data_IF_555319287697
#
_entry.id   IF_555319287697
#
_cell.length_a   1.000
_cell.length_b   1.000
_cell.length_c   1.000
_cell.angle_alpha   90.00
_cell.angle_beta   90.00
_cell.angle_gamma   90.00
#
_symmetry.space_group_name_H-M   'P 1'
#
loop_
_entity.id
_entity.type
_entity.pdbx_description
1 polymer ?
#
# COMPACT_ATOMS: atom_id res chain seq x y z
N UNK A 1 -25.33 11.17 -9.49
CA UNK A 1 -25.26 9.86 -10.25
C UNK A 1 -23.91 9.44 -10.65
N UNK A 2 -23.02 9.09 -10.40
CA UNK A 2 -21.70 8.45 -10.53
C UNK A 2 -22.02 7.72 -12.02
N UNK A 3 -20.82 8.27 -13.25
CA UNK A 3 -21.00 7.49 -14.02
C UNK A 3 -20.29 6.25 -14.10
N UNK A 4 -20.86 5.73 -15.07
CA UNK A 4 -20.68 3.83 -15.31
C UNK A 4 -18.92 4.14 -15.42
N UNK A 5 -18.38 4.67 -15.62
CA UNK A 5 -16.57 4.63 -15.46
C UNK A 5 -16.16 4.74 -14.36
N UNK A 6 -16.75 5.64 -13.30
CA UNK A 6 -16.61 5.89 -12.23
C UNK A 6 -17.04 4.86 -11.62
N UNK A 7 -18.12 3.88 -11.77
CA UNK A 7 -18.37 2.87 -10.87
C UNK A 7 -18.13 1.52 -10.83
N UNK A 8 -17.03 1.16 -12.37
CA UNK A 8 -16.00 0.84 -12.35
C UNK A 8 -14.96 0.90 -11.77
N UNK A 9 -14.44 2.24 -11.53
CA UNK A 9 -13.14 2.55 -10.87
C UNK A 9 -13.48 1.91 -9.10
N UNK A 10 -14.67 2.58 -8.63
CA UNK A 10 -14.49 1.88 -7.29
C UNK A 10 -14.75 0.47 -6.93
N UNK A 11 -14.93 0.09 -7.67
CA UNK A 11 -15.14 -1.75 -7.87
C UNK A 11 -13.39 -2.25 -8.12
N UNK A 12 -13.00 -1.93 -8.99
CA UNK A 12 -11.36 -1.81 -9.15
C UNK A 12 -10.46 -1.81 -7.65
N UNK A 13 -10.85 -0.77 -7.50
CA UNK A 13 -9.50 -0.36 -6.34
C UNK A 13 -10.15 -1.10 -4.94
N UNK A 14 -11.27 -1.29 -4.88
CA UNK A 14 -11.76 -2.42 -3.85
C UNK A 14 -11.20 -3.50 -3.47
N UNK A 15 -11.29 -4.03 -4.76
CA UNK A 15 -10.38 -5.30 -4.70
C UNK A 15 -9.27 -5.82 -5.02
N UNK A 16 -8.73 -4.95 -5.44
CA UNK A 16 -6.88 -4.49 -5.36
C UNK A 16 -6.44 -4.32 -3.78
N UNK A 17 -7.14 -4.59 -3.02
CA UNK A 17 -7.05 -4.36 -1.55
C UNK A 17 -7.41 -5.28 -0.98
N UNK A 18 -7.86 -6.52 -1.03
CA UNK A 18 -7.87 -7.71 -0.74
C UNK A 18 -6.86 -8.45 -0.78
N UNK A 19 -5.56 -8.38 0.46
CA UNK A 19 -4.38 -9.25 0.33
C UNK A 19 -4.51 -10.80 0.19
N UNK A 20 -4.14 -11.47 -0.25
CA UNK A 20 -3.99 -12.74 -0.23
C UNK A 20 -4.61 -13.12 -1.53
N UNK A 21 -3.41 -13.92 -2.18
CA UNK A 21 -3.64 -14.73 -3.35
C UNK A 21 -5.37 -15.76 -3.82
N UNK A 22 -5.61 -16.65 -2.20
CA UNK A 22 -6.94 -16.97 -2.14
C UNK A 22 -8.04 -15.76 -2.01
N UNK A 23 -7.78 -15.26 -0.94
CA UNK A 23 -9.59 -13.67 -1.23
C UNK A 23 -9.15 -13.25 -2.10
N UNK A 24 -8.47 -12.70 -3.30
CA UNK A 24 -8.06 -11.53 -4.60
C UNK A 24 -8.90 -13.10 -5.33
N UNK A 25 -8.53 -14.31 -5.59
CA UNK A 25 -9.39 -14.94 -6.64
C UNK A 25 -10.79 -15.50 -6.34
N UNK A 26 -11.16 -15.69 -5.00
CA UNK A 26 -12.65 -15.92 -4.48
C UNK A 26 -13.59 -14.11 -4.65
N UNK A 27 -12.88 -13.36 -4.76
CA UNK A 27 -14.03 -11.77 -4.73
C UNK A 27 -13.98 -11.75 -6.62
N UNK A 28 -12.99 -11.75 -7.07
CA UNK A 28 -12.88 -11.91 -8.63
C UNK A 28 -13.99 -13.28 -9.27
N UNK A 29 -13.98 -13.89 -8.95
CA UNK A 29 -14.78 -15.26 -9.35
C UNK A 29 -15.92 -14.32 -8.79
N UNK A 30 -16.81 -14.06 -7.39
CA UNK A 30 -17.84 -13.58 -7.03
C UNK A 30 -18.06 -12.48 -8.13
N UNK A 31 -17.52 -11.40 -8.33
CA UNK A 31 -17.83 -10.26 -8.90
C UNK A 31 -18.34 -10.74 -10.68
N UNK A 32 -17.11 -11.89 -11.15
CA UNK A 32 -17.18 -11.94 -12.60
C UNK A 32 -18.74 -13.08 -12.95
N UNK A 33 -19.15 -13.88 -11.76
CA UNK A 33 -20.43 -14.43 -11.50
C UNK A 33 -22.06 -13.03 -11.43
N UNK A 34 -21.10 -12.31 -10.71
CA UNK A 34 -22.28 -11.29 -10.51
C UNK A 34 -22.34 -10.47 -11.90
N UNK A 35 -21.56 -10.10 -12.33
CA UNK A 35 -21.73 -9.68 -13.44
C UNK A 35 -22.42 -10.27 -14.91
N UNK A 36 -22.00 -11.68 -14.73
CA UNK A 36 -22.63 -12.68 -15.97
C UNK A 36 -23.70 -12.51 -15.53
N UNK A 37 -24.74 -12.51 -13.83
CA UNK A 37 -25.79 -12.89 -14.03
C UNK A 37 -26.60 -11.42 -13.98
N UNK A 38 -25.93 -10.42 -14.04
CA UNK A 38 -26.34 -9.17 -14.16
C UNK A 38 -26.56 -8.89 -16.12
N UNK A 39 -26.10 -10.13 -16.72
CA UNK A 39 -25.79 -9.80 -18.37
C UNK A 39 -24.70 -8.83 -18.62
N UNK A 40 -23.61 -8.57 -17.40
CA UNK A 40 -22.54 -7.51 -18.12
C UNK A 40 -21.74 -8.25 -18.74
N UNK A 41 -20.44 -7.96 -19.24
CA UNK A 41 -18.81 -8.19 -19.68
C UNK A 41 -17.86 -8.01 -18.54
N UNK A 42 -17.34 -9.07 -17.96
CA UNK A 42 -16.22 -8.69 -16.86
C UNK A 42 -15.21 -9.06 -17.47
N UNK A 43 -14.18 -7.81 -16.72
CA UNK A 43 -12.62 -8.30 -17.09
C UNK A 43 -11.90 -7.96 -15.86
N UNK A 44 -11.22 -9.19 -15.61
CA UNK A 44 -9.77 -8.73 -14.20
C UNK A 44 -8.38 -8.25 -15.33
N UNK A 45 -8.44 -7.09 -14.63
CA UNK A 45 -7.15 -6.87 -15.24
C UNK A 45 -5.97 -6.22 -13.67
N UNK A 46 -4.97 -5.78 -14.22
CA UNK A 46 -3.91 -5.28 -13.18
C UNK A 46 -3.68 -6.10 -11.52
N UNK A 47 -4.08 -7.29 -11.91
CA UNK A 47 -3.77 -7.85 -10.80
C UNK A 47 -2.32 -8.10 -10.32
N UNK A 48 -2.16 -7.71 -9.05
CA UNK A 48 -0.56 -7.81 -8.74
C UNK A 48 -0.84 -8.40 -7.01
N UNK A 49 0.18 -8.89 -6.70
CA UNK A 49 0.51 -9.79 -5.31
C UNK A 49 0.04 -8.30 -4.24
N UNK A 50 -0.55 -8.84 -3.05
CA UNK A 50 -0.83 -8.34 -1.62
C UNK A 50 0.86 -8.56 -0.90
N UNK A 51 0.78 -7.79 -0.22
CA UNK A 51 1.83 -7.62 0.77
C UNK A 51 1.49 -7.90 2.07
N UNK A 52 1.73 -9.10 3.12
CA UNK A 52 1.28 -8.80 4.35
C UNK A 52 2.54 -8.47 4.89
N UNK A 53 2.77 -7.34 5.96
CA UNK A 53 3.49 -6.83 6.61
C UNK A 53 3.85 -8.32 8.17
N UNK A 54 5.39 -7.89 8.43
CA UNK A 54 5.88 -8.79 9.11
C UNK A 54 5.42 -7.52 10.43
N UNK A 55 5.32 -8.46 11.42
CA UNK A 55 5.31 -7.51 12.98
C UNK A 55 6.41 -7.91 13.59
N UNK A 56 7.39 -9.05 12.92
CA UNK A 56 8.69 -9.00 13.64
C UNK A 56 9.77 -8.26 13.02
N UNK A 57 9.43 -7.57 11.82
CA UNK A 57 10.37 -7.05 10.83
C UNK A 57 11.10 -6.10 11.50
N UNK A 58 12.43 -6.26 11.22
CA UNK A 58 14.11 -5.66 11.84
C UNK A 58 13.87 -4.03 11.14
N UNK A 59 13.31 -4.03 9.72
CA UNK A 59 13.37 -2.84 9.35
C UNK A 59 12.09 -1.89 10.05
N UNK A 60 11.01 -2.72 10.27
CA UNK A 60 10.00 -2.03 10.59
C UNK A 60 10.52 -1.50 12.47
N UNK A 61 11.38 -1.93 12.97
CA UNK A 61 11.74 -1.83 14.45
C UNK A 61 12.84 -0.86 14.11
N UNK A 62 13.62 -0.82 13.39
CA UNK A 62 14.52 0.00 12.88
C UNK A 62 13.53 1.54 13.07
N UNK A 63 12.80 1.94 11.94
CA UNK A 63 12.01 2.78 11.60
C UNK A 63 11.28 3.02 12.56
N UNK A 64 10.69 2.47 13.19
CA UNK A 64 9.94 3.32 14.97
C UNK A 64 10.96 3.50 15.56
N UNK A 65 12.18 3.15 16.14
CA UNK A 65 12.93 3.38 16.80
C UNK A 65 14.05 4.62 16.45
N UNK A 66 13.95 4.85 15.32
CA UNK A 66 14.50 5.84 14.30
C UNK A 66 14.20 7.39 14.89
N UNK A 67 12.49 7.21 14.06
CA UNK A 67 11.09 8.41 13.85
C UNK A 67 11.38 8.57 15.60
N UNK A 68 11.19 7.95 16.77
CA UNK A 68 10.93 8.08 17.79
C UNK A 68 11.96 9.08 18.11
N UNK A 69 13.28 8.79 18.49
CA UNK A 69 14.00 9.37 18.41
C UNK A 69 14.67 10.95 17.97
N UNK A 70 14.00 11.09 16.89
CA UNK A 70 14.26 12.41 15.94
C UNK A 70 13.15 13.22 16.45
N UNK A 71 12.11 13.05 16.16
CA UNK A 71 10.70 13.39 16.85
C UNK A 71 9.93 13.17 18.00
N UNK A 72 10.48 12.67 19.18
CA UNK A 72 9.78 12.79 19.93
C UNK A 72 8.23 11.99 19.82
N UNK A 73 7.82 11.43 19.31
CA UNK A 73 6.69 10.73 19.14
C UNK A 73 6.29 9.32 18.55
N UNK A 74 5.68 8.74 18.72
CA UNK A 74 5.54 7.20 18.40
C UNK A 74 5.23 7.27 16.91
N UNK A 75 5.90 6.83 15.98
CA UNK A 75 4.25 6.62 14.58
C UNK A 75 4.01 5.73 14.46
N UNK A 76 2.72 6.49 13.66
CA UNK A 76 1.25 5.08 14.22
C UNK A 76 1.76 4.53 11.97
N UNK A 77 1.68 3.54 12.73
CA UNK A 77 2.21 2.18 12.31
C UNK A 77 0.88 1.99 11.95
N UNK A 78 -0.17 1.37 10.38
CA UNK A 78 -1.11 1.22 10.26
C UNK A 78 -0.99 0.20 8.84
N UNK A 79 -1.97 -0.54 8.35
CA UNK A 79 -1.95 -1.66 7.48
C UNK A 79 -3.34 -0.31 6.48
N UNK A 80 -2.99 -0.21 5.12
CA UNK A 80 -3.98 0.35 4.51
C UNK A 80 -4.27 -0.96 3.24
N UNK A 81 -5.41 -0.29 2.97
CA UNK A 81 -6.46 -1.12 1.62
C UNK A 81 -5.69 -0.09 0.29
N UNK A 82 -4.11 -0.84 0.17
CA UNK A 82 -3.93 -0.04 -1.13
C UNK A 82 -3.19 -1.02 -1.51
N UNK A 83 -2.72 -0.67 -2.79
CA UNK A 83 -1.70 -1.87 -3.28
C UNK A 83 -0.54 -1.14 -3.75
N UNK A 84 0.73 -1.54 -2.68
CA UNK A 84 2.08 -1.34 -2.30
C UNK A 84 2.96 -1.81 -3.07
N UNK A 85 3.68 -1.21 -4.02
CA UNK A 85 4.94 -1.69 -4.64
C UNK A 85 5.70 -2.81 -3.64
N UNK A 86 5.66 -2.90 -2.33
CA UNK A 86 6.49 -3.75 -1.47
C UNK A 86 5.80 -5.18 -2.07
N UNK A 87 3.84 -5.72 -2.36
CA UNK A 87 3.72 -7.18 -3.04
C UNK A 87 4.50 -7.05 -4.01
N UNK A 88 5.14 -6.26 -5.04
CA UNK A 88 5.71 -6.86 -6.19
C UNK A 88 7.17 -7.29 -6.02
N UNK A 89 7.83 -7.11 -5.22
CA UNK A 89 8.89 -7.25 -4.55
C UNK A 89 9.13 -8.13 -4.21
N UNK A 90 8.03 -8.61 -2.97
CA UNK A 90 7.80 -10.05 -1.81
C UNK A 90 7.87 -10.70 -2.92
N UNK A 91 7.09 -10.87 -3.98
CA UNK A 91 6.78 -11.82 -4.88
C UNK A 91 8.03 -12.76 -5.53
N UNK A 92 9.12 -12.07 -5.88
CA UNK A 92 10.76 -12.86 -6.48
C UNK A 92 11.55 -12.93 -5.43
N UNK A 93 11.47 -12.35 -4.07
CA UNK A 93 12.35 -12.28 -2.94
C UNK A 93 11.35 -12.12 -1.97
N UNK A 94 10.95 -13.83 -1.44
CA UNK A 94 9.90 -13.71 -0.58
C UNK A 94 10.65 -13.44 0.90
N UNK A 95 12.18 -13.44 1.28
CA UNK A 95 12.69 -12.96 2.42
C UNK A 95 13.01 -11.59 2.21
N UNK A 96 12.45 -10.44 1.41
CA UNK A 96 12.99 -9.51 1.94
C UNK A 96 12.23 -8.76 2.66
N UNK A 97 12.61 -7.90 3.79
CA UNK A 97 12.40 -7.42 4.37
C UNK A 97 12.06 -5.77 3.96
N UNK A 98 10.62 -5.21 4.26
CA UNK A 98 10.59 -4.07 3.86
C UNK A 98 9.73 -3.32 4.77
N UNK A 99 9.45 -2.03 4.49
CA UNK A 99 8.96 -1.32 5.68
C UNK A 99 8.45 0.03 4.21
N UNK A 100 6.92 0.95 4.25
CA UNK A 100 6.52 1.71 3.39
C UNK A 100 6.66 2.90 3.92
N UNK A 101 7.09 3.83 4.16
CA UNK A 101 7.30 4.91 4.63
C UNK A 101 7.37 6.50 3.47
N UNK A 102 6.69 7.36 3.78
CA UNK A 102 6.03 8.94 3.03
C UNK A 102 6.20 9.78 3.42
N UNK A 103 6.28 11.12 2.90
CA UNK A 103 5.50 12.10 3.21
C UNK A 103 4.06 12.05 3.56
N UNK A 104 3.01 13.03 4.01
CA UNK A 104 1.58 13.14 4.24
C UNK A 104 0.93 13.70 3.02
N UNK A 105 0.23 12.97 2.64
CA UNK A 105 -0.56 12.78 1.38
C UNK A 105 -1.99 13.04 1.59
N UNK A 106 -2.69 13.79 1.07
CA UNK A 106 -4.12 14.21 1.57
C UNK A 106 -4.95 13.99 -0.21
N UNK A 107 -5.91 13.23 -0.33
CA UNK A 107 -7.01 12.87 -0.82
C UNK A 107 -5.70 12.29 -2.42
N UNK A 108 -5.58 10.85 -2.65
CA UNK A 108 -4.42 10.50 -3.15
C UNK A 108 -5.52 10.04 -4.53
N UNK A 109 -4.79 9.48 -5.73
CA UNK A 109 -5.85 9.77 -6.60
C UNK A 109 -6.67 10.07 -7.01
N UNK A 110 -6.96 11.43 -6.44
CA UNK A 110 -8.04 12.02 -6.81
C UNK A 110 -7.29 14.13 -7.49
N UNK A 111 -8.12 15.12 -8.00
CA UNK A 111 -7.44 15.95 -9.02
C UNK A 111 -7.29 17.05 -7.33
N UNK A 112 -7.54 16.73 -6.47
CA UNK A 112 -7.06 17.28 -5.26
C UNK A 112 -6.33 16.66 -4.25
N UNK A 113 -5.44 16.16 -4.62
CA UNK A 113 -4.17 15.55 -4.18
C UNK A 113 -3.55 16.59 -4.14
N UNK A 114 -3.06 16.60 -2.42
CA UNK A 114 -1.95 17.38 -1.69
C UNK A 114 -0.65 16.35 -1.37
N UNK A 115 -0.22 17.27 -0.76
CA UNK A 115 1.23 17.03 -0.17
C UNK A 115 0.99 18.09 1.28
N UNK A 116 1.29 17.37 2.19
CA UNK A 116 2.02 18.31 3.37
C UNK A 116 3.21 18.76 3.23
N UNK A 117 4.17 20.14 3.00
CA UNK A 117 5.22 20.84 2.49
C UNK A 117 6.03 20.31 3.88
N UNK A 118 5.79 20.27 5.31
CA UNK A 118 6.69 19.85 6.35
C UNK A 118 6.97 18.69 6.52
N UNK A 119 5.99 17.69 5.91
CA UNK A 119 6.06 16.10 5.91
C UNK A 119 7.26 15.70 4.95
N UNK A 120 7.33 16.72 4.41
CA UNK A 120 8.55 16.08 3.32
C UNK A 120 9.83 16.49 3.98
N UNK A 121 9.64 17.43 4.49
CA UNK A 121 11.50 17.67 5.11
C UNK A 121 11.40 16.22 6.66
N UNK A 122 10.56 16.45 7.08
CA UNK A 122 10.33 14.83 8.32
C UNK A 122 10.42 13.22 7.64
N UNK A 123 10.34 13.15 6.63
CA UNK A 123 10.18 12.39 5.31
C UNK A 123 11.95 11.96 5.02
N UNK A 124 12.74 13.59 4.64
CA UNK A 124 13.84 13.10 4.21
C UNK A 124 14.43 13.08 5.56
N UNK A 125 14.16 13.83 6.42
CA UNK A 125 15.52 13.67 7.61
C UNK A 125 15.34 12.08 8.30
N UNK A 126 14.13 11.66 8.45
CA UNK A 126 13.93 10.43 8.60
C UNK A 126 14.45 9.49 7.63
N UNK A 127 14.72 8.91 5.75
CA UNK A 127 15.00 8.86 5.58
C UNK A 127 16.65 8.76 5.55
N UNK A 128 17.35 9.78 5.45
CA UNK A 128 18.69 9.88 5.77
C UNK A 128 19.20 9.15 6.85
N UNK A 129 18.90 9.85 7.94
CA UNK A 129 19.42 8.90 9.20
C UNK A 129 18.75 7.41 8.80
N UNK A 130 18.01 6.63 8.55
CA UNK A 130 17.88 5.29 8.32
C UNK A 130 18.86 4.92 7.49
N UNK A 131 19.68 5.42 6.59
CA UNK A 131 20.27 4.91 5.78
C UNK A 131 21.70 5.01 5.84
N UNK A 132 21.81 5.89 6.90
CA UNK A 132 22.94 5.80 7.87
C UNK A 132 23.51 4.39 9.05
N UNK A 133 22.07 4.24 9.47
CA UNK A 133 22.42 2.69 10.56
C UNK A 133 21.77 1.61 9.66
N UNK A 134 21.74 1.88 8.52
CA UNK A 134 21.82 0.25 7.67
C UNK A 134 22.94 0.42 7.46
N UNK A 135 23.92 -0.57 7.99
CA UNK A 135 25.12 -1.52 7.41
C UNK A 135 25.45 -1.89 5.46
N UNK A 136 26.21 -0.92 5.44
CA UNK A 136 26.96 -1.28 3.83
C UNK A 136 27.40 -2.80 4.06
N UNK A 137 27.19 -3.39 3.32
CA UNK A 137 27.17 -4.50 3.00
C UNK A 137 28.90 -4.35 1.88
#
# INVERSE_FOLDING_TARGET
>A
LLSRRQRLMCIRDRVGAIAGGSVYRKSTFLLDSLGKLAGAKTEAKGAYPGWQPDANSPVMHLVRETYQRLFNKTPNIQIIHAGLECGLFKKPYPEMDMVSIGPTITGPHSPDEQVHIESVGHYWTLLTELLKEIPAK
#
